data_IF_996877406552
#
_entry.id   IF_996877406552
#
_cell.length_a   1.000
_cell.length_b   1.000
_cell.length_c   1.000
_cell.angle_alpha   90.00
_cell.angle_beta   90.00
_cell.angle_gamma   90.00
#
_symmetry.space_group_name_H-M   'P 1'
#
loop_
_entity.id
_entity.type
_entity.pdbx_description
1 polymer ?
#
# COMPACT_ATOMS: atom_id res chain seq x y z
N UNK A 1 -3.75 -8.42 -18.41
CA UNK A 1 -4.52 -6.94 -17.50
C UNK A 1 -3.80 -5.94 -18.06
N UNK A 2 -4.41 -5.40 -18.68
CA UNK A 2 -3.66 -4.06 -19.52
C UNK A 2 -2.63 -2.91 -18.29
N UNK A 3 -1.34 -2.90 -18.12
CA UNK A 3 -0.76 -1.89 -17.69
C UNK A 3 -1.44 -0.47 -17.33
N UNK A 4 -2.47 0.04 -18.26
CA UNK A 4 -2.56 1.21 -17.77
C UNK A 4 -3.86 1.03 -16.88
N UNK A 5 -4.77 -0.15 -17.03
CA UNK A 5 -5.51 -0.48 -16.03
C UNK A 5 -5.40 -0.47 -14.55
N UNK A 6 -3.54 -0.61 -14.55
CA UNK A 6 -3.25 -1.11 -12.86
C UNK A 6 -2.73 -0.05 -12.60
N UNK A 7 -1.88 1.49 -13.35
CA UNK A 7 -1.71 2.54 -12.62
C UNK A 7 -3.11 3.73 -12.98
N UNK A 8 -4.00 3.28 -13.19
CA UNK A 8 -5.03 3.84 -12.81
C UNK A 8 -6.32 3.25 -12.07
N UNK A 9 -6.43 2.83 -11.13
CA UNK A 9 -6.54 1.95 -10.65
C UNK A 9 -6.23 2.90 -9.24
N UNK A 10 -7.37 4.31 -8.98
CA UNK A 10 -7.01 5.11 -8.20
C UNK A 10 -7.68 4.97 -7.19
N UNK A 11 -8.56 3.82 -6.95
CA UNK A 11 -9.52 3.52 -5.34
C UNK A 11 -8.70 2.70 -4.42
N UNK A 12 -7.51 2.50 -4.81
CA UNK A 12 -5.76 1.86 -4.14
C UNK A 12 -5.74 2.69 -2.55
N UNK A 13 -5.80 4.11 -2.82
CA UNK A 13 -5.11 4.47 -1.73
C UNK A 13 -5.94 4.39 -0.38
N UNK A 14 -5.55 4.44 0.68
CA UNK A 14 -5.74 4.35 1.95
C UNK A 14 -5.98 5.19 2.67
N UNK A 15 -6.35 5.48 3.69
CA UNK A 15 -6.92 6.62 4.72
C UNK A 15 -6.89 7.70 4.01
N UNK A 16 -7.50 8.24 3.02
CA UNK A 16 -7.93 9.28 2.13
C UNK A 16 -8.05 10.84 2.90
N UNK A 17 -9.12 10.43 4.04
CA UNK A 17 -9.58 11.72 4.95
C UNK A 17 -7.74 12.32 5.54
N UNK A 18 -6.93 11.19 5.43
CA UNK A 18 -5.82 12.33 6.80
C UNK A 18 -4.97 13.07 5.21
N UNK A 19 -4.77 12.21 3.76
CA UNK A 19 -4.22 12.96 2.93
C UNK A 19 -4.67 14.19 2.63
N UNK A 20 -6.65 14.58 2.74
CA UNK A 20 -7.36 15.42 2.49
C UNK A 20 -6.80 16.84 3.58
N UNK A 21 -6.67 16.08 4.82
CA UNK A 21 -6.19 16.68 5.55
C UNK A 21 -4.99 17.63 6.13
N UNK A 22 -4.24 17.03 5.24
CA UNK A 22 -2.59 17.53 4.95
C UNK A 22 -3.07 18.27 3.92
N UNK A 23 -3.20 17.76 2.78
CA UNK A 23 -3.69 19.07 1.95
C UNK A 23 -4.55 20.27 2.24
N UNK A 24 -5.37 20.40 3.02
CA UNK A 24 -6.26 21.23 3.62
C UNK A 24 -5.25 22.17 4.47
N UNK A 25 -4.80 21.47 5.31
CA UNK A 25 -3.75 22.19 6.40
C UNK A 25 -2.53 22.86 5.47
N UNK A 26 -1.94 22.50 4.54
CA UNK A 26 -1.02 22.73 3.35
C UNK A 26 -1.24 24.07 2.64
N UNK A 27 -3.07 24.49 2.10
CA UNK A 27 -3.64 25.36 1.64
C UNK A 27 -3.92 26.54 2.88
N UNK A 28 -4.48 26.17 3.81
CA UNK A 28 -4.34 26.86 4.95
C UNK A 28 -3.16 27.53 5.53
N UNK A 29 -1.84 27.06 5.51
CA UNK A 29 -0.49 27.50 6.10
C UNK A 29 -0.36 28.67 5.28
N UNK A 30 -0.61 28.02 3.72
CA UNK A 30 -0.02 29.28 2.40
C UNK A 30 -0.85 31.10 2.53
N UNK A 31 -2.31 30.10 3.11
CA UNK A 31 -2.98 31.42 3.34
C UNK A 31 -2.95 32.05 4.60
N UNK A 32 -2.32 31.93 5.86
CA UNK A 32 -1.98 32.77 7.13
C UNK A 32 -0.95 33.11 6.40
N UNK A 33 0.07 32.40 6.51
CA UNK A 33 0.87 33.34 5.72
C UNK A 33 0.76 34.70 5.09
N UNK A 34 0.15 34.58 3.92
CA UNK A 34 -0.28 35.79 3.14
C UNK A 34 -0.59 36.71 4.21
N UNK A 35 -1.55 36.30 4.91
CA UNK A 35 -2.53 37.28 5.68
C UNK A 35 -1.26 37.85 6.61
N UNK A 36 -0.41 36.95 7.51
CA UNK A 36 0.45 37.21 8.07
C UNK A 36 1.82 37.46 7.81
N UNK A 37 2.73 38.16 7.05
CA UNK A 37 4.12 37.79 6.30
C UNK A 37 4.67 38.23 6.98
N UNK A 38 4.71 39.10 8.53
CA UNK A 38 5.85 39.20 9.58
C UNK A 38 5.25 38.48 10.40
N UNK A 39 4.65 37.34 10.46
CA UNK A 39 5.04 36.31 11.53
C UNK A 39 5.95 35.48 11.97
N UNK A 40 6.34 35.57 13.36
CA UNK A 40 7.70 34.51 13.81
C UNK A 40 7.93 33.01 13.16
N UNK A 41 8.93 33.20 12.32
CA UNK A 41 9.53 32.17 12.15
C UNK A 41 9.57 30.55 12.86
N UNK A 42 9.64 30.73 14.17
CA UNK A 42 9.06 29.42 15.01
C UNK A 42 7.47 29.25 15.01
N UNK A 43 6.49 29.99 14.81
CA UNK A 43 5.15 29.81 14.47
C UNK A 43 5.17 29.26 12.84
N UNK A 44 5.37 29.36 11.77
CA UNK A 44 5.76 29.20 10.44
C UNK A 44 6.02 27.76 10.46
N UNK A 45 7.09 27.35 11.21
CA UNK A 45 7.99 25.80 11.51
C UNK A 45 6.68 25.03 11.63
N UNK A 46 5.93 25.09 12.83
CA UNK A 46 4.81 24.62 13.50
C UNK A 46 3.61 24.33 12.67
N UNK A 47 3.17 25.06 12.02
CA UNK A 47 2.09 24.89 11.00
C UNK A 47 1.96 24.70 9.93
N UNK A 48 3.38 24.60 9.05
CA UNK A 48 4.00 23.78 7.89
C UNK A 48 4.17 22.44 8.52
N UNK A 49 5.46 22.09 9.52
CA UNK A 49 5.14 21.20 9.83
C UNK A 49 4.65 20.36 10.72
N UNK A 50 3.29 20.43 11.31
CA UNK A 50 2.09 19.95 11.47
C UNK A 50 1.78 19.64 10.50
N UNK A 51 1.33 20.10 9.31
CA UNK A 51 0.81 19.68 7.78
C UNK A 51 1.50 18.54 7.01
N UNK A 52 2.53 18.81 7.46
CA UNK A 52 3.69 17.51 6.95
C UNK A 52 3.78 16.35 7.41
N UNK A 53 3.66 16.73 9.25
CA UNK A 53 3.57 15.47 9.47
C UNK A 53 2.47 14.37 9.78
N UNK A 54 1.25 15.38 9.14
CA UNK A 54 -0.02 14.45 9.25
C UNK A 54 0.60 13.57 7.96
N UNK A 55 0.89 14.55 6.71
CA UNK A 55 1.12 13.73 5.68
C UNK A 55 1.70 12.66 5.51
N UNK A 56 3.25 13.09 6.74
CA UNK A 56 3.97 11.50 7.00
C UNK A 56 3.64 10.39 7.76
N UNK A 57 2.38 10.83 8.51
CA UNK A 57 1.48 9.78 9.24
C UNK A 57 0.94 9.02 7.90
N UNK A 58 0.15 10.01 7.25
CA UNK A 58 -0.85 8.91 6.30
C UNK A 58 -0.01 8.37 5.18
N UNK A 59 1.24 8.36 4.66
CA UNK A 59 2.34 7.70 4.28
C UNK A 59 2.44 6.37 4.67
N UNK A 60 2.76 6.28 5.88
CA UNK A 60 3.11 5.33 6.56
C UNK A 60 2.08 4.30 6.50
N UNK A 61 0.69 4.58 7.10
CA UNK A 61 0.01 3.80 7.43
C UNK A 61 -0.45 3.46 6.37
N UNK A 62 -0.91 3.81 5.10
CA UNK A 62 -0.78 3.86 3.72
C UNK A 62 -0.36 2.48 2.66
N UNK A 63 1.29 2.56 3.54
CA UNK A 63 2.08 1.32 3.52
C UNK A 63 1.71 0.17 3.98
N UNK A 64 1.30 0.43 4.99
CA UNK A 64 0.71 -0.85 6.14
C UNK A 64 -0.20 -1.75 5.70
N UNK A 65 -1.10 -0.55 5.58
CA UNK A 65 -2.18 -1.32 5.33
C UNK A 65 -2.48 -1.74 3.65
N UNK A 66 -1.54 -1.66 3.02
CA UNK A 66 -1.18 -2.72 1.84
C UNK A 66 -0.13 -3.45 2.07
N UNK A 67 0.40 -3.61 3.19
CA UNK A 67 1.04 -5.12 3.54
C UNK A 67 0.32 -6.30 3.77
N UNK A 68 0.35 -7.03 2.70
CA UNK A 68 -0.58 -8.48 3.35
C UNK A 68 0.17 -9.96 2.99
N UNK A 69 0.10 -10.26 4.28
CA UNK A 69 0.44 -11.49 4.53
C UNK A 69 -0.08 -12.56 3.70
N UNK A 70 1.19 -12.81 2.63
CA UNK A 70 0.91 -14.12 1.57
C UNK A 70 -0.15 -15.28 1.77
N UNK A 71 -0.92 -15.60 1.21
CA UNK A 71 -2.26 -16.12 1.46
C UNK A 71 -1.59 -17.59 2.10
N UNK A 72 -0.62 -17.86 1.57
CA UNK A 72 0.09 -19.04 2.30
C UNK A 72 -0.20 -18.95 3.73
N UNK A 73 0.41 -17.85 4.31
CA UNK A 73 0.35 -18.11 5.77
C UNK A 73 -0.47 -17.52 6.58
N UNK A 74 -2.18 -17.34 5.80
CA UNK A 74 -3.42 -17.17 6.28
C UNK A 74 -3.64 -18.84 7.59
N UNK A 75 -4.53 -18.23 8.43
CA UNK A 75 -5.56 -19.74 9.20
C UNK A 75 -6.37 -19.80 8.33
N UNK A 76 -6.13 -21.00 7.84
CA UNK A 76 -6.68 -21.82 6.90
C UNK A 76 -7.54 -23.75 7.55
N UNK A 77 -9.11 -23.57 7.96
CA UNK A 77 -9.47 -24.55 8.72
C UNK A 77 -9.86 -25.66 8.14
N UNK A 78 -9.58 -25.80 6.57
CA UNK A 78 -9.78 -26.62 5.39
C UNK A 78 -8.67 -26.52 4.48
N UNK A 79 -8.38 -27.60 3.51
CA UNK A 79 -7.41 -28.61 3.26
C UNK A 79 -7.80 -27.67 1.79
N UNK A 80 -9.11 -27.79 1.40
CA UNK A 80 -9.11 -27.47 0.04
C UNK A 80 -9.12 -25.82 -0.18
N UNK A 81 -9.73 -25.17 0.78
CA UNK A 81 -9.21 -23.57 0.91
C UNK A 81 -8.15 -23.06 1.09
N UNK A 82 -7.30 -24.22 1.47
CA UNK A 82 -5.94 -23.56 1.99
C UNK A 82 -4.88 -24.00 0.62
N UNK A 83 -5.30 -25.10 -0.29
CA UNK A 83 -4.66 -25.61 -1.49
C UNK A 83 -5.35 -24.59 -2.55
N UNK A 84 -6.60 -23.86 -2.32
CA UNK A 84 -7.05 -23.43 -3.56
C UNK A 84 -6.69 -22.00 -3.53
N UNK A 85 -5.83 -21.17 -2.46
CA UNK A 85 -5.24 -20.18 -2.34
C UNK A 85 -3.47 -20.41 -3.07
N UNK A 86 -3.22 -21.51 -3.18
CA UNK A 86 -2.18 -21.10 -3.79
C UNK A 86 -2.09 -20.89 -5.05
N UNK A 87 -1.37 -20.50 -5.60
CA UNK A 87 -0.60 -19.97 -7.23
C UNK A 87 0.24 -20.95 -7.76
N UNK A 88 -0.54 -22.15 -8.21
CA UNK A 88 -0.42 -23.48 -8.92
C UNK A 88 -1.13 -23.98 -9.61
N UNK A 89 -0.85 -25.18 -10.51
CA UNK A 89 -1.76 -25.69 -11.70
C UNK A 89 -2.66 -26.21 -10.97
N UNK A 90 -3.81 -26.28 -11.91
CA UNK A 90 -5.01 -27.77 -11.05
C UNK A 90 -4.74 -29.14 -10.80
N UNK A 91 -3.48 -29.50 -11.56
CA UNK A 91 -3.21 -30.85 -11.06
C UNK A 91 -2.55 -30.67 -10.09
N UNK A 92 -1.70 -30.10 -9.88
CA UNK A 92 -0.73 -29.55 -8.93
C UNK A 92 -1.44 -29.63 -8.00
N UNK A 93 -2.27 -28.37 -7.50
CA UNK A 93 -3.12 -28.58 -6.67
C UNK A 93 -3.98 -30.38 -6.01
N UNK A 94 -4.68 -30.82 -6.89
CA UNK A 94 -5.36 -31.77 -6.81
C UNK A 94 -4.35 -32.89 -6.08
N UNK A 95 -3.06 -32.98 -6.65
CA UNK A 95 -1.75 -33.90 -5.96
C UNK A 95 -1.15 -33.89 -4.66
N UNK A 96 -1.64 -31.61 -4.48
CA UNK A 96 -1.15 -31.20 -3.00
C UNK A 96 -2.41 -31.76 -1.95
N UNK A 97 -3.46 -31.72 -2.21
CA UNK A 97 -4.76 -31.84 -1.85
C UNK A 97 -4.36 -33.23 -1.47
N UNK A 98 -4.11 -34.62 -2.19
CA UNK A 98 -4.25 -35.65 -1.84
C UNK A 98 -3.41 -35.80 -0.91
N UNK A 99 -1.91 -35.80 -0.66
CA UNK A 99 -0.77 -35.52 -0.49
C UNK A 99 -1.05 -35.01 1.48
N UNK A 100 -1.94 -33.98 1.89
CA UNK A 100 -2.34 -33.31 2.78
C UNK A 100 -3.56 -34.64 3.24
N UNK A 101 -4.04 -34.59 2.31
CA UNK A 101 -5.92 -35.59 3.19
C UNK A 101 -4.36 -37.33 3.59
N UNK A 102 -3.46 -37.32 2.97
CA UNK A 102 -3.23 -38.54 3.47
C UNK A 102 -2.28 -38.37 4.54
N UNK A 103 -1.62 -37.18 4.38
CA UNK A 103 -1.31 -36.89 6.51
C UNK A 103 -1.87 -36.11 6.80
N UNK A 104 -3.18 -36.13 7.14
CA UNK A 104 -4.34 -36.04 8.15
C UNK A 104 -4.22 -37.28 8.55
N UNK A 105 -4.94 -38.55 7.80
CA UNK A 105 -5.43 -39.74 8.07
C UNK A 105 -3.82 -40.35 8.94
N UNK A 106 -3.07 -40.00 8.37
CA UNK A 106 -1.67 -40.31 9.31
C UNK A 106 -1.73 -40.02 10.70
N UNK A 107 -2.24 -38.99 10.57
CA UNK A 107 -2.46 -37.67 11.97
C UNK A 107 -3.51 -38.63 13.14
N UNK A 108 -4.47 -38.87 12.06
CA UNK A 108 -5.76 -39.57 12.83
C UNK A 108 -5.73 -40.71 13.47
N UNK A 109 -5.30 -41.45 12.91
CA UNK A 109 -4.61 -43.20 13.27
C UNK A 109 -3.63 -42.87 14.24
N UNK A 110 -3.07 -41.72 14.46
CA UNK A 110 -2.12 -41.96 15.78
C UNK A 110 -2.81 -41.21 16.75
N UNK A 111 -4.32 -40.76 17.03
CA UNK A 111 -5.02 -40.67 17.68
C UNK A 111 -5.36 -38.51 17.79
N UNK A 112 -4.77 -38.27 16.92
CA UNK A 112 -5.32 -36.59 16.93
C UNK A 112 -6.93 -36.35 16.09
N UNK A 113 -7.55 -35.40 16.73
CA UNK A 113 -9.36 -35.06 15.73
C UNK A 113 -9.05 -34.79 14.91
N UNK A 114 -9.60 -34.40 13.74
CA UNK A 114 -9.57 -34.49 12.42
C UNK A 114 -9.27 -32.69 12.59
N UNK A 115 -9.89 -32.08 13.39
CA UNK A 115 -9.53 -30.79 13.06
C UNK A 115 -8.12 -30.19 13.87
N UNK A 116 -7.42 -31.20 14.73
CA UNK A 116 -5.93 -31.20 15.28
C UNK A 116 -5.26 -31.13 13.92
N UNK A 117 -5.61 -32.41 13.68
CA UNK A 117 -4.76 -33.29 12.39
C UNK A 117 -4.71 -32.28 10.93
N UNK A 118 -5.50 -31.58 10.22
CA UNK A 118 -5.83 -30.87 9.36
C UNK A 118 -5.09 -29.34 9.86
N UNK A 119 -5.07 -29.12 11.14
CA UNK A 119 -3.88 -27.94 11.24
C UNK A 119 -2.87 -28.16 11.42
N UNK A 120 -2.11 -29.17 12.21
CA UNK A 120 -0.84 -29.86 11.72
C UNK A 120 -0.41 -30.23 10.43
N UNK A 121 -1.02 -30.67 9.77
CA UNK A 121 -1.26 -31.33 7.95
C UNK A 121 -0.44 -29.21 7.74
N UNK A 122 -1.24 -28.61 7.78
CA UNK A 122 -1.15 -27.41 7.51
C UNK A 122 -0.22 -26.73 7.64
N UNK A 123 0.19 -26.52 9.11
CA UNK A 123 1.27 -26.16 9.62
C UNK A 123 2.91 -27.23 9.48
N UNK A 124 2.96 -28.15 8.82
CA UNK A 124 3.92 -29.22 8.53
C UNK A 124 4.23 -28.35 7.25
N UNK A 125 3.58 -28.32 6.23
CA UNK A 125 3.30 -27.83 5.12
C UNK A 125 3.87 -27.15 4.67
N UNK A 126 3.42 -25.59 5.52
CA UNK A 126 3.81 -24.28 5.68
C UNK A 126 5.58 -24.38 6.27
N UNK A 127 5.89 -25.19 7.25
CA UNK A 127 7.18 -24.99 7.55
C UNK A 127 8.11 -25.60 6.54
N UNK A 128 7.96 -26.75 6.27
CA UNK A 128 8.39 -27.34 4.95
C UNK A 128 8.68 -26.44 3.87
N UNK A 129 7.76 -25.61 3.29
CA UNK A 129 7.66 -24.29 2.45
C UNK A 129 8.76 -23.40 2.86
N UNK A 130 8.65 -22.55 4.08
CA UNK A 130 9.28 -21.91 4.62
C UNK A 130 10.65 -21.94 4.48
N UNK A 131 11.03 -23.74 5.12
CA UNK A 131 12.62 -23.97 4.96
C UNK A 131 13.07 -24.10 3.52
N UNK A 132 12.16 -24.92 2.56
CA UNK A 132 12.20 -24.59 1.45
C UNK A 132 12.57 -23.59 0.51
N UNK A 133 11.97 -22.50 0.85
CA UNK A 133 11.15 -21.19 0.34
C UNK A 133 12.37 -20.27 1.10
N UNK A 134 13.51 -20.37 1.16
CA UNK A 134 14.56 -19.06 2.06
C UNK A 134 14.32 -18.21 1.13
N UNK A 135 13.84 -18.21 -0.29
CA UNK A 135 13.29 -17.01 -1.21
C UNK A 135 12.45 -16.63 -1.74
N UNK A 136 11.17 -17.23 -0.64
CA UNK A 136 9.79 -17.04 -0.91
C UNK A 136 9.37 -15.70 -0.13
N UNK A 137 8.81 -14.30 -0.85
CA UNK A 137 8.42 -13.37 0.13
C UNK A 137 7.16 -13.81 0.94
N UNK A 138 7.34 -13.45 2.46
CA UNK A 138 6.37 -13.44 3.19
C UNK A 138 5.10 -12.61 3.34
N UNK A 139 5.20 -11.50 2.28
CA UNK A 139 4.37 -10.98 1.80
C UNK A 139 4.06 -10.39 0.88
N UNK A 140 2.83 -10.21 0.15
CA UNK A 140 2.30 -9.97 -0.78
C UNK A 140 2.63 -8.58 -1.22
N UNK A 141 3.89 -8.56 -2.65
CA UNK A 141 4.03 -7.46 -2.63
C UNK A 141 3.23 -6.53 -3.24
N UNK A 142 2.67 -5.45 -2.69
CA UNK A 142 1.28 -4.80 -3.53
C UNK A 142 1.77 -3.76 -4.70
N UNK A 143 1.60 -3.67 -6.05
CA UNK A 143 2.20 -3.11 -7.05
C UNK A 143 1.53 -1.14 -6.25
N UNK A 144 2.57 -0.57 -6.08
CA UNK A 144 1.56 0.87 -5.97
C UNK A 144 2.08 1.90 -6.96
N UNK A 145 1.32 1.48 -8.08
CA UNK A 145 1.14 1.93 -9.61
C UNK A 145 0.65 2.99 -9.36
N UNK A 146 -0.79 2.95 -8.58
CA UNK A 146 -1.69 3.94 -8.06
C UNK A 146 -1.15 5.75 -7.71
N UNK A 147 0.03 5.15 -7.52
CA UNK A 147 0.60 6.84 -6.96
C UNK A 147 0.99 7.30 -8.47
N UNK A 148 2.09 6.78 -9.14
CA UNK A 148 1.95 7.42 -10.70
C UNK A 148 1.07 7.75 -11.42
N UNK A 149 -0.46 7.21 -11.06
CA UNK A 149 -1.64 7.56 -11.41
C UNK A 149 -1.76 8.79 -10.58
N UNK A 150 -1.90 9.48 -9.56
CA UNK A 150 -2.14 10.22 -9.20
C UNK A 150 -1.26 11.39 -9.39
N UNK A 151 -0.04 11.20 -9.43
CA UNK A 151 0.91 12.04 -10.19
C UNK A 151 0.33 12.69 -11.41
N UNK A 152 0.15 11.73 -12.44
CA UNK A 152 -0.12 11.99 -14.04
C UNK A 152 -1.73 13.07 -13.50
N UNK A 153 -2.45 12.86 -12.83
CA UNK A 153 -3.44 13.56 -12.64
C UNK A 153 -3.74 15.24 -11.97
N UNK A 154 -2.45 15.01 -11.15
CA UNK A 154 -2.03 16.17 -10.45
C UNK A 154 -0.82 17.12 -11.48
N UNK A 155 -0.66 16.24 -12.61
CA UNK A 155 0.29 17.33 -13.34
C UNK A 155 -0.83 18.24 -14.40
N UNK A 156 -1.61 17.29 -14.64
CA UNK A 156 -3.04 17.37 -15.72
C UNK A 156 -3.62 18.73 -15.29
N UNK A 157 -3.83 18.51 -13.90
CA UNK A 157 -5.02 19.52 -12.98
C UNK A 157 -3.66 20.89 -13.17
N UNK A 158 -2.61 20.46 -12.72
CA UNK A 158 -1.15 21.84 -12.68
C UNK A 158 -1.30 22.59 -14.29
N UNK A 159 -1.24 21.71 -15.01
CA UNK A 159 -1.14 22.18 -16.41
C UNK A 159 -2.29 23.07 -16.89
N UNK A 160 -3.90 22.83 -16.49
CA UNK A 160 -5.19 23.33 -16.86
C UNK A 160 -4.60 24.52 -15.78
N UNK A 161 -4.45 24.64 -14.47
CA UNK A 161 -4.00 25.94 -13.53
C UNK A 161 -3.51 26.92 -14.43
N UNK A 162 -2.03 26.65 -14.72
CA UNK A 162 -1.08 27.02 -15.25
C UNK A 162 -1.76 27.86 -16.44
N UNK A 163 -2.26 27.36 -17.80
CA UNK A 163 -2.43 27.11 -18.78
C UNK A 163 -4.11 28.77 -18.58
N UNK A 164 -4.90 28.46 -17.39
CA UNK A 164 -5.80 29.52 -17.03
C UNK A 164 -4.66 30.76 -16.44
N UNK A 165 -4.09 30.63 -15.63
CA UNK A 165 -3.19 31.72 -15.17
C UNK A 165 -2.47 32.63 -16.50
N UNK A 166 -2.53 32.33 -17.20
CA UNK A 166 -1.21 33.19 -18.55
C UNK A 166 -2.84 33.83 -19.04
N UNK A 167 -3.93 32.97 -19.17
CA UNK A 167 -5.04 33.79 -20.17
C UNK A 167 -5.85 35.23 -18.89
N UNK A 168 -5.51 34.68 -17.87
CA UNK A 168 -6.29 35.66 -17.03
C UNK A 168 -6.27 35.17 -15.39
N UNK A 169 -5.53 36.48 -14.63
CA UNK A 169 -4.80 36.50 -13.36
C UNK A 169 -5.69 35.29 -12.35
N UNK A 170 -5.25 34.09 -12.45
CA UNK A 170 -6.35 33.23 -11.12
C UNK A 170 -6.33 33.39 -9.69
N UNK A 171 -7.54 33.23 -9.20
CA UNK A 171 -7.24 33.61 -7.42
C UNK A 171 -6.08 32.72 -6.88
N UNK A 172 -5.65 33.41 -5.46
CA UNK A 172 -4.17 33.18 -4.93
C UNK A 172 -5.03 31.76 -4.21
N UNK A 173 -5.52 31.31 -3.96
CA UNK A 173 -6.43 29.56 -3.35
C UNK A 173 -5.98 28.67 -4.31
N UNK A 174 -6.06 29.22 -5.86
CA UNK A 174 -6.06 28.12 -6.96
C UNK A 174 -4.39 27.96 -7.33
N UNK A 175 -3.44 29.05 -7.29
CA UNK A 175 -2.08 29.15 -7.53
C UNK A 175 -1.54 28.30 -6.38
N UNK A 176 -1.86 28.61 -4.75
CA UNK A 176 -1.82 27.89 -3.98
C UNK A 176 -1.63 26.28 -3.71
N UNK A 177 -3.48 26.15 -4.05
CA UNK A 177 -3.14 24.59 -4.83
C UNK A 177 -2.54 24.12 -5.25
N UNK A 178 -2.41 25.03 -6.96
CA UNK A 178 -1.45 24.16 -8.06
C UNK A 178 0.05 23.71 -7.06
N UNK A 179 0.88 24.77 -6.54
CA UNK A 179 2.24 24.84 -5.63
C UNK A 179 2.18 23.31 -4.48
N UNK A 180 0.78 23.16 -3.85
CA UNK A 180 0.57 22.34 -3.26
C UNK A 180 0.70 20.87 -4.15
N UNK A 181 -0.12 20.72 -5.21
CA UNK A 181 -0.46 19.59 -6.25
C UNK A 181 1.30 19.30 -6.64
N UNK A 182 2.06 20.45 -6.75
CA UNK A 182 3.57 20.42 -7.48
C UNK A 182 4.20 18.97 -6.12
N UNK A 183 4.12 19.66 -5.05
CA UNK A 183 4.80 19.36 -4.18
C UNK A 183 4.35 18.20 -3.59
N UNK A 184 2.84 17.39 -3.53
CA UNK A 184 2.39 16.80 -3.58
C UNK A 184 2.84 15.65 -4.98
N UNK A 185 3.07 15.71 -5.79
CA UNK A 185 3.30 15.03 -7.37
C UNK A 185 5.07 14.34 -6.51
N UNK A 186 5.51 15.24 -6.31
CA UNK A 186 6.84 14.57 -5.76
C UNK A 186 7.34 13.89 -4.79
N UNK A 187 6.03 14.43 -3.81
CA UNK A 187 6.11 13.34 -2.74
C UNK A 187 5.92 11.99 -3.44
N UNK A 188 4.52 11.79 -3.75
CA UNK A 188 4.11 10.52 -4.53
C UNK A 188 5.26 9.84 -5.16
N UNK A 189 5.43 10.53 -6.29
CA UNK A 189 6.89 9.92 -7.15
C UNK A 189 7.70 9.61 -6.05
N UNK A 190 8.15 10.65 -4.99
CA UNK A 190 9.21 9.71 -4.21
C UNK A 190 8.44 8.74 -3.17
N UNK A 191 7.50 8.66 -2.82
CA UNK A 191 7.29 7.48 -2.12
C UNK A 191 7.11 6.05 -2.67
N UNK A 192 6.15 6.39 -4.47
CA UNK A 192 6.07 5.03 -5.29
C UNK A 192 7.99 4.10 -5.28
N UNK A 193 9.05 4.89 -5.46
CA UNK A 193 10.48 4.21 -4.82
C UNK A 193 10.27 4.12 -3.66
N UNK A 194 10.40 4.54 -2.93
CA UNK A 194 10.04 4.64 -1.31
C UNK A 194 9.68 2.77 -0.67
N UNK A 195 8.11 3.03 -0.97
CA UNK A 195 7.81 2.08 -0.62
C UNK A 195 8.08 0.65 -1.50
N UNK A 196 8.49 0.77 -3.08
CA UNK A 196 9.60 -0.17 -3.52
C UNK A 196 10.40 -0.72 -2.68
N UNK A 197 11.46 0.40 -2.65
CA UNK A 197 12.69 0.08 -1.49
C UNK A 197 12.27 -0.41 -0.23
N UNK A 198 11.31 -0.14 0.46
CA UNK A 198 10.68 -0.57 1.45
C UNK A 198 10.73 -2.33 1.48
N UNK A 199 9.91 -2.93 0.20
CA UNK A 199 9.08 -4.16 -0.07
C UNK A 199 10.63 -4.86 -0.21
N UNK A 200 11.83 -4.39 -1.22
CA UNK A 200 13.00 -5.13 -1.14
C UNK A 200 13.76 -5.00 0.17
N UNK A 201 13.57 -4.15 1.75
CA UNK A 201 14.29 -4.54 2.21
C UNK A 201 13.85 -5.76 3.51
N UNK A 202 12.42 -6.00 3.61
CA UNK A 202 11.46 -6.50 3.95
C UNK A 202 11.50 -8.06 3.85
N UNK A 203 11.65 -8.08 2.29
CA UNK A 203 12.26 -9.15 1.78
C UNK A 203 13.48 -9.91 2.10
N UNK A 204 14.16 -8.96 2.30
CA UNK A 204 15.42 -9.66 2.15
C UNK A 204 15.58 -10.09 4.14
N UNK A 205 15.25 -10.10 4.42
CA UNK A 205 15.09 -9.94 6.04
C UNK A 205 14.12 -11.33 6.46
#
# INVERSE_FOLDING_TARGET
MNKLKRIYNLTNIKYPWLLLLSMVMFILSLSFHRLHPNIDSNIEIVIYGAGFAVALIWSILNYISHLRLNTIYQRHDDLTVFVEHMSMKRDEKIELIQYLNDFVKDLEEKGDTHENAVKKAISHFQVQEFTAAQASDLFEKPTHYYLLGYVSIFVGVILIIQCLNIIFPVPFIMLAASFMLVLYSIAFFCLFFLYKLLDVLISKK
#
